data_IF_722843134777
#
_entry.id   IF_722843134777
#
_cell.length_a   1.000
_cell.length_b   1.000
_cell.length_c   1.000
_cell.angle_alpha   90.00
_cell.angle_beta   90.00
_cell.angle_gamma   90.00
#
_symmetry.space_group_name_H-M   'P 1'
#
loop_
_entity.id
_entity.type
_entity.pdbx_description
1 polymer ?
#
# COMPACT_ATOMS: atom_id res chain seq x y z
N UNK A 1 29.64 12.35 14.84
CA UNK A 1 29.42 11.15 13.37
C UNK A 1 28.87 11.56 12.39
N UNK A 2 29.38 11.96 11.67
CA UNK A 2 28.44 12.10 9.86
C UNK A 2 28.88 11.01 9.36
N UNK A 3 27.28 10.84 8.91
CA UNK A 3 26.73 10.32 7.45
C UNK A 3 27.27 9.15 7.34
N UNK A 4 26.18 7.92 7.03
CA UNK A 4 25.83 7.01 6.40
C UNK A 4 24.33 7.51 5.90
N UNK A 5 23.65 7.99 5.06
CA UNK A 5 22.85 7.97 4.35
C UNK A 5 23.14 6.99 3.09
N UNK A 6 22.75 6.19 3.41
CA UNK A 6 22.84 5.17 2.41
C UNK A 6 22.14 5.36 0.13
N UNK A 7 23.15 5.40 -0.57
CA UNK A 7 23.19 5.73 -1.91
C UNK A 7 21.82 5.27 -2.30
N UNK A 8 20.89 6.32 -2.26
CA UNK A 8 19.52 6.16 -3.31
C UNK A 8 19.68 5.36 -4.55
N UNK A 9 19.24 4.35 -4.98
CA UNK A 9 19.41 3.58 -6.49
C UNK A 9 18.22 4.37 -7.30
N UNK A 10 18.06 4.70 -8.41
CA UNK A 10 17.49 5.36 -9.26
C UNK A 10 16.41 3.66 -9.25
N UNK A 11 15.32 4.05 -8.28
CA UNK A 11 14.20 3.15 -8.84
C UNK A 11 13.30 3.83 -8.94
N UNK A 12 12.65 3.56 -10.10
CA UNK A 12 11.17 4.64 -10.34
C UNK A 12 10.41 3.70 -8.63
N UNK A 13 9.62 5.00 -8.41
CA UNK A 13 8.53 5.05 -6.84
C UNK A 13 6.96 5.44 -7.39
N UNK A 14 6.59 4.72 -6.81
CA UNK A 14 4.90 4.67 -7.06
C UNK A 14 4.70 6.64 -6.94
N UNK A 15 5.14 7.40 -6.53
CA UNK A 15 5.04 8.75 -6.81
C UNK A 15 4.93 9.20 -8.22
N UNK A 16 6.97 8.65 -8.39
CA UNK A 16 6.86 9.13 -9.54
C UNK A 16 6.04 8.66 -10.87
N UNK A 17 5.39 7.33 -10.53
CA UNK A 17 4.97 6.54 -11.78
C UNK A 17 3.18 7.55 -11.55
N UNK A 18 3.18 7.82 -10.96
CA UNK A 18 1.56 8.56 -10.50
C UNK A 18 1.78 9.98 -11.58
N UNK A 19 2.75 10.49 -11.05
CA UNK A 19 3.23 11.84 -11.57
C UNK A 19 3.07 11.95 -12.84
N UNK A 20 4.14 10.60 -13.57
CA UNK A 20 3.89 10.85 -14.70
C UNK A 20 2.14 10.17 -15.40
N UNK A 21 2.04 9.62 -15.28
CA UNK A 21 0.81 8.72 -15.66
C UNK A 21 -0.21 10.63 -15.56
N UNK A 22 -0.05 11.09 -14.38
CA UNK A 22 -1.34 11.88 -14.52
C UNK A 22 -1.25 13.30 -15.40
N UNK A 23 0.33 13.19 -15.94
CA UNK A 23 1.12 14.32 -16.92
C UNK A 23 0.56 13.95 -18.39
N UNK A 24 0.79 12.78 -18.23
CA UNK A 24 0.73 11.96 -19.80
C UNK A 24 -0.55 11.82 -20.08
N UNK A 25 -1.66 11.18 -19.57
CA UNK A 25 -2.93 10.96 -19.87
C UNK A 25 -3.89 12.03 -19.05
N UNK A 26 -3.77 13.04 -18.41
CA UNK A 26 -4.46 13.73 -17.87
C UNK A 26 -5.55 13.50 -16.74
N UNK A 27 -4.87 12.37 -16.51
CA UNK A 27 -5.50 11.51 -14.97
C UNK A 27 -5.65 12.47 -14.26
N UNK A 28 -6.74 12.80 -13.22
CA UNK A 28 -6.27 13.08 -11.72
C UNK A 28 -5.60 12.16 -10.56
N UNK A 29 -4.77 12.76 -10.24
CA UNK A 29 -3.52 12.28 -9.19
C UNK A 29 -4.48 11.32 -8.32
N UNK A 30 -5.58 11.72 -7.55
CA UNK A 30 -6.78 11.37 -6.79
C UNK A 30 -7.26 9.68 -7.38
N UNK A 31 -7.39 9.70 -8.39
CA UNK A 31 -8.32 8.61 -9.20
C UNK A 31 -6.94 7.36 -9.63
N UNK A 32 -5.59 7.78 -9.72
CA UNK A 32 -4.53 7.38 -10.33
C UNK A 32 -4.12 6.29 -8.49
N UNK A 33 -4.03 7.08 -7.04
CA UNK A 33 -3.70 6.92 -6.11
C UNK A 33 -4.66 5.89 -5.74
N UNK A 34 -6.35 5.74 -5.70
CA UNK A 34 -7.19 4.86 -5.50
C UNK A 34 -6.92 3.84 -6.18
N UNK A 35 -6.55 3.38 -7.42
CA UNK A 35 -6.52 2.22 -8.52
C UNK A 35 -5.29 1.49 -7.50
N UNK A 36 -4.15 2.46 -7.76
CA UNK A 36 -2.91 2.01 -6.96
C UNK A 36 -3.49 0.88 -5.36
N UNK A 37 -3.82 1.71 -4.67
CA UNK A 37 -4.55 1.36 -3.70
C UNK A 37 -5.30 -0.29 -3.44
N UNK A 38 -5.93 0.11 -4.69
CA UNK A 38 -7.13 -0.83 -4.75
C UNK A 38 -6.53 -2.47 -5.67
N UNK A 39 -5.22 -1.79 -6.70
CA UNK A 39 -4.75 -3.03 -7.73
C UNK A 39 -3.87 -3.80 -6.13
N UNK A 40 -3.20 -3.16 -5.23
CA UNK A 40 -2.23 -3.55 -4.16
C UNK A 40 -3.41 -4.32 -3.14
N UNK A 41 -4.12 -3.85 -2.87
CA UNK A 41 -5.54 -4.85 -1.80
C UNK A 41 -5.58 -5.64 -2.61
N UNK A 42 -5.99 -5.78 -4.12
CA UNK A 42 -6.39 -7.09 -4.54
C UNK A 42 -5.67 -8.07 -4.78
N UNK A 43 -3.85 -7.91 -4.71
CA UNK A 43 -3.34 -8.25 -5.09
C UNK A 43 -2.52 -9.19 -3.24
N UNK A 44 -2.54 -8.58 -2.50
CA UNK A 44 -2.38 -8.90 -1.02
C UNK A 44 -3.57 -9.72 -0.69
N UNK A 45 -4.83 -9.61 -1.17
CA UNK A 45 -6.07 -10.93 -1.19
C UNK A 45 -5.77 -11.98 -1.57
N UNK A 46 -5.00 -12.09 -2.68
CA UNK A 46 -4.61 -13.06 -3.23
C UNK A 46 -3.90 -13.85 -2.79
N UNK A 47 -2.73 -13.18 -2.47
CA UNK A 47 -1.19 -13.78 -1.67
C UNK A 47 -1.79 -14.32 -0.51
N UNK A 48 -2.33 -13.20 0.25
CA UNK A 48 -2.30 -13.87 1.39
C UNK A 48 -3.62 -14.15 1.79
N UNK A 49 -5.40 -14.29 1.34
CA UNK A 49 -5.97 -15.36 1.72
C UNK A 49 -6.80 -14.04 1.33
N UNK A 50 -8.17 -14.65 1.08
CA UNK A 50 -9.38 -13.94 0.99
C UNK A 50 -10.32 -13.48 1.79
N UNK A 51 -9.94 -14.30 2.61
CA UNK A 51 -10.77 -13.83 4.00
C UNK A 51 -10.36 -12.95 4.91
N UNK A 52 -8.90 -12.63 4.64
CA UNK A 52 -8.15 -11.67 5.77
C UNK A 52 -8.93 -10.42 5.17
N UNK A 53 -9.35 -9.51 6.52
CA UNK A 53 -9.46 -8.02 6.56
C UNK A 53 -8.16 -6.94 5.90
N UNK A 54 -8.13 -7.08 5.24
CA UNK A 54 -6.62 -6.02 4.15
C UNK A 54 -6.96 -5.08 3.74
N UNK A 55 -6.12 -3.90 4.13
CA UNK A 55 -6.74 -2.64 3.42
C UNK A 55 -5.31 -1.82 3.05
N UNK A 56 -4.95 -1.37 2.03
CA UNK A 56 -3.86 -0.88 1.36
C UNK A 56 -3.99 0.74 1.23
N UNK A 57 -3.15 1.19 1.89
CA UNK A 57 -3.34 3.00 1.69
C UNK A 57 -1.81 3.33 1.35
N UNK A 58 -2.28 4.46 0.49
CA UNK A 58 -1.02 5.36 -0.31
C UNK A 58 -0.79 6.44 1.02
N UNK A 59 0.51 6.62 1.80
CA UNK A 59 1.26 7.17 2.41
C UNK A 59 1.80 8.81 1.06
N UNK A 60 1.02 9.60 1.14
CA UNK A 60 1.47 11.23 0.34
C UNK A 60 2.67 11.73 0.61
N UNK A 61 3.25 12.07 1.89
CA UNK A 61 4.90 12.32 1.96
C UNK A 61 6.02 11.41 2.59
N UNK A 62 5.36 9.86 2.16
CA UNK A 62 6.65 8.97 1.79
C UNK A 62 6.50 8.67 0.29
N UNK A 63 5.32 8.49 -0.32
CA UNK A 63 5.43 8.04 -1.58
C UNK A 63 5.26 6.77 -1.83
N UNK A 64 4.87 6.04 -0.48
CA UNK A 64 4.12 4.77 -0.25
C UNK A 64 3.08 3.92 -0.45
N UNK A 65 2.97 2.71 -0.55
CA UNK A 65 1.82 2.38 -0.21
C UNK A 65 2.05 1.14 1.34
N UNK A 66 1.32 1.57 2.21
CA UNK A 66 1.07 0.60 3.28
C UNK A 66 0.23 -0.65 3.42
N UNK A 67 0.13 -1.63 4.08
CA UNK A 67 -0.89 -2.81 3.51
C UNK A 67 -0.85 -3.12 5.35
N UNK A 68 -2.56 -3.04 5.94
CA UNK A 68 -2.58 -3.27 6.81
C UNK A 68 -3.40 -4.52 7.37
N UNK A 69 -2.99 -5.64 8.00
CA UNK A 69 -4.45 -6.51 8.53
C UNK A 69 -5.36 -6.01 9.81
N UNK A 70 -6.74 -5.92 9.48
CA UNK A 70 -7.36 -5.61 10.45
C UNK A 70 -8.17 -6.65 11.21
N UNK A 71 -7.92 -7.03 12.94
CA UNK A 71 -8.52 -7.79 13.74
C UNK A 71 -9.02 -7.67 14.45
N UNK A 72 -10.00 -8.14 15.42
CA UNK A 72 -10.76 -8.21 16.78
C UNK A 72 -10.21 -8.62 17.49
N UNK A 73 -10.25 -7.68 18.82
CA UNK A 73 -9.59 -8.51 19.54
C UNK A 73 -10.39 -9.25 20.60
N UNK A 74 -10.29 -10.68 21.35
CA UNK A 74 -11.12 -11.03 21.36
C UNK A 74 -10.46 -12.00 22.93
N UNK A 75 -11.41 -12.79 23.89
CA UNK A 75 -10.58 -13.50 24.93
C UNK A 75 -10.55 -15.23 24.30
N UNK A 76 -11.38 -15.26 23.42
CA UNK A 76 -11.32 -16.96 22.58
C UNK A 76 -10.84 -16.70 21.29
N UNK A 77 -9.93 -17.01 20.90
CA UNK A 77 -9.96 -16.87 19.43
C UNK A 77 -10.30 -18.07 18.83
N UNK A 78 -11.40 -17.83 17.81
CA UNK A 78 -12.01 -18.74 16.70
C UNK A 78 -11.62 -18.34 15.40
N UNK A 79 -10.95 -17.40 14.74
CA UNK A 79 -10.68 -17.28 13.55
C UNK A 79 -9.11 -16.30 13.17
N UNK A 80 -8.38 -17.23 13.11
CA UNK A 80 -6.64 -16.70 13.23
C UNK A 80 -6.77 -15.94 11.91
N UNK A 81 -7.45 -15.49 11.17
CA UNK A 81 -7.11 -14.65 10.09
C UNK A 81 -8.19 -13.31 10.72
N UNK A 82 -8.90 -13.49 11.74
CA UNK A 82 -9.96 -11.84 11.77
C UNK A 82 -9.87 -11.62 13.31
N UNK A 83 -9.33 -12.59 13.73
CA UNK A 83 -9.22 -12.49 15.68
C UNK A 83 -7.45 -12.54 16.09
N UNK A 84 -7.55 -11.90 17.12
CA UNK A 84 -6.35 -11.58 17.94
C UNK A 84 -6.74 -11.50 19.68
#
# INVERSE_FOLDING_TARGET
MRKQQAPAAPSVTIDTIIDHVSRDKGIDRKVLIEAVEAAIQNAAHKALGADRQLEARYNQESGQVDLFQYMKVVEHVLDNYREV
#
